data_IF_630028579151
#
_entry.id   IF_630028579151
#
_cell.length_a   1.000
_cell.length_b   1.000
_cell.length_c   1.000
_cell.angle_alpha   90.00
_cell.angle_beta   90.00
_cell.angle_gamma   90.00
#
_symmetry.space_group_name_H-M   'P 1'
#
loop_
_entity.id
_entity.type
_entity.pdbx_description
1 polymer ?
#
# COMPACT_ATOMS: atom_id res chain seq x y z
N UNK A 1 12.62 26.33 -29.78
CA UNK A 1 11.23 25.21 -30.38
C UNK A 1 10.06 25.77 -29.48
N UNK A 2 9.30 25.62 -29.88
CA UNK A 2 7.62 25.29 -29.06
C UNK A 2 7.18 24.01 -29.19
N UNK A 3 6.88 22.96 -28.16
CA UNK A 3 6.19 21.57 -28.09
C UNK A 3 5.06 22.12 -28.52
N UNK A 4 4.62 21.02 -29.70
CA UNK A 4 3.41 20.72 -30.11
C UNK A 4 2.57 20.32 -29.69
N UNK A 5 1.29 20.54 -29.99
CA UNK A 5 -0.16 20.03 -28.85
C UNK A 5 -0.26 18.70 -29.02
N UNK A 6 0.80 17.59 -30.06
CA UNK A 6 0.95 16.15 -29.54
C UNK A 6 2.17 16.24 -28.74
N UNK A 7 3.02 17.08 -28.54
CA UNK A 7 4.05 17.12 -27.31
C UNK A 7 3.51 17.30 -26.26
N UNK A 8 2.56 18.49 -26.03
CA UNK A 8 1.68 18.53 -24.58
C UNK A 8 0.59 17.46 -24.40
N UNK A 9 0.32 16.40 -25.24
CA UNK A 9 -0.60 15.69 -25.03
C UNK A 9 -0.18 14.22 -24.49
N UNK A 10 1.29 14.15 -24.39
CA UNK A 10 2.12 12.94 -24.56
C UNK A 10 2.65 14.03 -22.57
N UNK A 11 2.22 14.25 -21.68
CA UNK A 11 2.52 14.05 -20.29
C UNK A 11 2.07 12.48 -19.51
N UNK A 12 2.90 12.00 -20.09
CA UNK A 12 2.90 10.27 -20.50
C UNK A 12 2.80 9.83 -18.55
N UNK A 13 2.15 8.76 -19.04
CA UNK A 13 2.14 8.33 -17.38
C UNK A 13 3.72 7.41 -17.71
N UNK A 14 3.94 6.94 -16.63
CA UNK A 14 5.62 6.55 -16.55
C UNK A 14 5.33 4.88 -16.96
N UNK A 15 6.34 4.53 -17.62
CA UNK A 15 6.58 2.97 -18.14
C UNK A 15 6.97 2.20 -17.50
N UNK A 16 7.01 1.96 -16.49
CA UNK A 16 7.23 1.27 -15.05
C UNK A 16 6.13 1.23 -14.66
N UNK A 17 5.73 -0.13 -13.20
CA UNK A 17 4.92 0.01 -12.19
C UNK A 17 5.30 0.74 -11.27
N UNK A 18 4.57 1.67 -10.86
CA UNK A 18 4.69 2.49 -9.50
C UNK A 18 4.93 1.41 -8.12
N UNK A 19 4.72 -0.04 -8.31
CA UNK A 19 4.72 -0.24 -7.05
C UNK A 19 6.29 -1.40 -7.39
N UNK A 20 6.43 -2.34 -8.12
CA UNK A 20 7.02 -3.29 -8.19
C UNK A 20 8.16 -3.07 -9.44
N UNK A 21 8.19 -1.61 -9.56
CA UNK A 21 9.24 -0.78 -10.68
C UNK A 21 9.60 -1.39 -12.14
N UNK A 22 8.86 -2.33 -12.36
CA UNK A 22 8.78 -3.75 -13.74
C UNK A 22 7.97 -3.04 -14.89
N UNK A 23 8.41 -3.31 -16.24
CA UNK A 23 7.56 -3.00 -17.28
C UNK A 23 6.56 -3.67 -17.31
N UNK A 24 5.54 -4.01 -18.17
CA UNK A 24 4.61 -4.58 -18.60
C UNK A 24 3.04 -3.88 -19.28
N UNK A 25 2.27 -4.97 -18.98
CA UNK A 25 0.84 -4.53 -19.32
C UNK A 25 0.60 -3.54 -18.23
N UNK A 26 0.36 -2.00 -18.36
CA UNK A 26 -0.36 -1.35 -17.28
C UNK A 26 -1.19 -0.70 -17.40
N UNK A 27 -1.94 -0.27 -16.46
CA UNK A 27 -3.02 0.33 -16.07
C UNK A 27 -2.51 2.08 -15.98
N UNK A 28 -3.07 2.92 -16.51
CA UNK A 28 -2.43 4.25 -16.04
C UNK A 28 -3.13 5.13 -15.59
N UNK A 29 -3.14 6.23 -14.50
CA UNK A 29 -3.99 6.96 -14.23
C UNK A 29 -4.28 8.09 -14.80
N UNK A 30 -4.87 8.59 -14.94
CA UNK A 30 -5.91 9.91 -15.66
C UNK A 30 -5.52 11.08 -14.94
N UNK A 31 -5.40 11.28 -13.73
CA UNK A 31 -4.68 12.46 -13.18
C UNK A 31 -3.37 12.51 -12.39
N UNK A 32 -2.89 11.27 -12.62
CA UNK A 32 -1.18 11.23 -12.16
C UNK A 32 -0.31 10.59 -13.08
N UNK A 33 0.92 11.16 -13.12
CA UNK A 33 1.67 10.26 -14.18
C UNK A 33 2.04 8.48 -13.09
N UNK A 34 1.60 8.18 -12.47
CA UNK A 34 1.96 7.06 -12.26
C UNK A 34 0.94 5.66 -13.17
N UNK A 35 1.47 4.23 -13.04
CA UNK A 35 1.17 3.57 -13.61
C UNK A 35 1.51 2.42 -13.06
N UNK A 36 0.57 1.24 -12.76
CA UNK A 36 0.41 0.21 -11.70
C UNK A 36 0.15 -1.00 -13.23
N UNK A 37 0.59 -2.21 -12.64
CA UNK A 37 -0.03 -4.12 -13.23
C UNK A 37 -1.11 -3.84 -12.46
N UNK A 38 -2.07 -4.82 -13.26
CA UNK A 38 -3.72 -4.82 -12.31
C UNK A 38 -3.14 -5.14 -11.23
N UNK A 39 -2.78 -6.27 -10.34
CA UNK A 39 -2.04 -6.99 -10.08
C UNK A 39 -1.39 -6.06 -8.51
N UNK A 40 -0.75 -5.33 -8.69
CA UNK A 40 -0.11 -4.58 -7.90
C UNK A 40 -0.90 -3.61 -7.43
N UNK A 41 -2.11 -2.56 -7.97
CA UNK A 41 -2.30 -1.58 -7.24
C UNK A 41 -3.22 -2.52 -6.41
N UNK A 42 -3.63 -1.48 -5.45
CA UNK A 42 -4.49 -2.18 -3.81
C UNK A 42 -5.78 -1.23 -4.08
N UNK A 43 -7.06 -1.78 -4.38
CA UNK A 43 -7.24 -2.82 -4.63
C UNK A 43 -6.70 -3.35 -6.32
N UNK A 44 -6.78 -4.42 -6.42
CA UNK A 44 -6.73 -5.00 -7.95
C UNK A 44 -7.62 -4.34 -8.71
N UNK A 45 -6.63 -3.99 -9.78
CA UNK A 45 -7.63 -3.30 -10.88
C UNK A 45 -8.39 -4.50 -11.83
N UNK A 46 -9.42 -4.26 -11.76
CA UNK A 46 -10.33 -5.15 -12.79
C UNK A 46 -10.42 -5.20 -14.00
N UNK A 47 -10.22 -5.68 -14.55
CA UNK A 47 -10.42 -5.71 -15.85
C UNK A 47 -12.04 -5.44 -16.50
N UNK A 48 -13.04 -5.29 -16.17
CA UNK A 48 -14.34 -4.73 -16.51
C UNK A 48 -14.20 -2.84 -16.24
N UNK A 49 -13.17 -2.93 -15.47
CA UNK A 49 -12.61 -1.16 -14.86
C UNK A 49 -12.04 -0.55 -15.71
N UNK A 50 -10.67 -1.25 -16.82
CA UNK A 50 -10.42 -0.70 -17.85
C UNK A 50 -11.04 -0.62 -19.10
N UNK A 51 -12.13 -1.55 -19.12
CA UNK A 51 -13.01 -1.54 -20.46
C UNK A 51 -13.45 -0.44 -20.55
N UNK A 52 -14.30 0.05 -19.10
CA UNK A 52 -15.42 1.39 -19.39
C UNK A 52 -15.09 2.24 -20.12
N UNK A 53 -14.19 2.53 -20.37
CA UNK A 53 -13.89 3.92 -21.73
C UNK A 53 -13.83 4.71 -20.40
N UNK A 54 -13.77 4.81 -19.52
CA UNK A 54 -14.22 5.74 -18.46
C UNK A 54 -12.91 6.17 -17.97
N UNK A 55 -12.63 7.63 -16.81
CA UNK A 55 -11.39 7.66 -16.59
C UNK A 55 -11.25 7.16 -15.13
N UNK A 56 -10.00 6.28 -15.54
CA UNK A 56 -9.57 5.83 -13.66
C UNK A 56 -8.69 7.00 -12.62
N UNK A 57 -9.24 6.90 -11.68
CA UNK A 57 -8.21 7.45 -10.70
C UNK A 57 -7.51 6.14 -9.70
N UNK A 58 -6.18 6.42 -9.95
CA UNK A 58 -5.11 4.91 -8.72
C UNK A 58 -5.74 5.53 -7.09
N UNK A 59 -5.59 5.05 -6.16
CA UNK A 59 -5.88 4.93 -4.86
C UNK A 59 -5.36 6.44 -4.32
N UNK A 60 -4.07 6.95 -4.82
CA UNK A 60 -3.16 7.96 -4.35
C UNK A 60 -4.31 8.97 -4.65
N UNK A 61 -5.00 9.37 -5.86
CA UNK A 61 -5.42 10.77 -6.36
C UNK A 61 -7.22 10.40 -5.79
N UNK A 62 -7.55 9.20 -6.00
CA UNK A 62 -8.82 9.05 -4.98
C UNK A 62 -8.60 9.42 -3.58
N UNK A 63 -7.87 9.09 -3.04
CA UNK A 63 -7.94 9.43 -1.45
C UNK A 63 -7.52 11.21 -1.52
N UNK A 64 -6.34 11.37 -1.97
CA UNK A 64 -6.04 12.78 -1.84
C UNK A 64 -7.39 13.51 -2.25
N UNK A 65 -8.09 13.25 -3.39
CA UNK A 65 -9.37 14.07 -3.36
C UNK A 65 -10.72 14.08 -2.25
N UNK A 66 -10.54 13.13 -1.26
CA UNK A 66 -11.65 12.77 -0.50
C UNK A 66 -10.94 12.98 0.99
N UNK A 67 -9.89 12.97 1.21
CA UNK A 67 -9.43 12.58 2.85
C UNK A 67 -9.85 14.19 3.46
N UNK A 68 -9.73 14.86 3.15
CA UNK A 68 -10.39 16.27 3.86
C UNK A 68 -11.53 16.34 4.35
N UNK A 69 -12.93 15.47 3.07
CA UNK A 69 -14.25 15.23 3.81
C UNK A 69 -14.63 14.11 5.04
N UNK A 70 -13.72 13.06 4.69
CA UNK A 70 -13.36 12.13 5.74
C UNK A 70 -12.64 12.05 6.95
N UNK A 71 -11.83 12.84 7.15
CA UNK A 71 -10.85 12.94 8.14
C UNK A 71 -11.02 14.85 8.27
N UNK A 72 -12.16 15.46 8.71
CA UNK A 72 -11.93 17.07 8.79
C UNK A 72 -11.47 17.57 10.11
N UNK A 73 -11.32 15.94 11.56
CA UNK A 73 -11.45 16.43 13.07
C UNK A 73 -10.05 15.85 13.38
N UNK A 74 -9.21 16.41 14.35
CA UNK A 74 -8.24 15.59 14.93
C UNK A 74 -8.82 14.22 15.36
N UNK A 75 -7.76 13.26 15.57
CA UNK A 75 -8.42 12.23 16.15
C UNK A 75 -7.63 11.45 16.86
N UNK A 76 -7.04 10.66 18.43
CA UNK A 76 -6.43 10.34 18.73
C UNK A 76 -6.17 8.81 18.14
N UNK A 77 -4.97 8.12 18.06
CA UNK A 77 -4.85 6.57 17.54
C UNK A 77 -5.40 5.78 18.17
N UNK A 78 -5.59 5.68 19.63
CA UNK A 78 -6.51 4.52 19.74
C UNK A 78 -7.91 4.77 19.60
N UNK A 79 -8.68 5.80 18.71
CA UNK A 79 -10.10 5.98 18.70
C UNK A 79 -10.28 5.09 17.19
N UNK A 80 -8.76 5.70 16.24
CA UNK A 80 -8.92 5.34 15.31
C UNK A 80 -8.64 3.63 15.42
N UNK A 81 -8.02 3.04 16.15
CA UNK A 81 -8.15 1.84 16.33
C UNK A 81 -9.33 1.19 16.15
N UNK A 82 -10.07 1.55 17.01
CA UNK A 82 -11.47 0.66 17.17
C UNK A 82 -12.62 1.18 15.69
N UNK A 83 -12.05 1.69 15.24
CA UNK A 83 -13.17 1.87 13.69
C UNK A 83 -13.45 1.24 13.05
N UNK A 84 -14.91 0.68 12.64
CA UNK A 84 -15.06 -0.30 12.06
C UNK A 84 -14.33 0.15 10.31
N UNK A 85 -13.70 -0.93 9.89
CA UNK A 85 -12.72 -0.93 8.81
C UNK A 85 -13.53 -0.77 6.93
N UNK A 86 -15.07 -0.68 7.23
CA UNK A 86 -15.89 -0.78 6.26
C UNK A 86 -15.85 0.36 5.92
N UNK A 87 -16.03 1.40 6.64
CA UNK A 87 -15.51 2.74 6.39
C UNK A 87 -14.42 3.76 5.95
N UNK A 88 -13.53 2.62 6.85
CA UNK A 88 -12.14 3.15 5.99
C UNK A 88 -11.24 2.64 5.08
N UNK A 89 -12.13 1.90 4.01
CA UNK A 89 -11.26 0.66 3.16
C UNK A 89 -10.51 1.62 2.01
N UNK A 90 -10.96 2.95 1.48
CA UNK A 90 -10.36 3.54 1.05
C UNK A 90 -8.76 4.51 1.76
N UNK A 91 -8.70 4.36 2.97
CA UNK A 91 -7.73 5.12 3.69
C UNK A 91 -7.13 3.46 3.71
N UNK A 92 -7.11 2.56 4.14
CA UNK A 92 -6.04 1.16 4.77
C UNK A 92 -5.75 0.68 3.13
N UNK A 93 -6.83 0.90 1.90
CA UNK A 93 -6.10 0.91 0.89
C UNK A 93 -4.92 1.65 0.22
N UNK A 94 -5.06 2.56 0.86
CA UNK A 94 -4.14 3.44 0.51
C UNK A 94 -2.92 3.48 1.26
N UNK A 95 -2.83 3.13 2.60
CA UNK A 95 -1.87 2.57 3.31
C UNK A 95 -1.65 1.22 3.03
N UNK A 96 -2.02 0.78 2.29
CA UNK A 96 -1.30 -0.90 1.89
C UNK A 96 -0.43 -0.40 0.85
N UNK A 97 -1.18 0.31 -0.21
CA UNK A 97 -0.16 0.56 -1.59
C UNK A 97 0.98 1.43 -1.64
N UNK A 98 0.62 2.65 -0.14
CA UNK A 98 1.90 3.14 0.05
C UNK A 98 3.65 2.59 0.71
N UNK A 99 2.83 1.32 1.75
CA UNK A 99 3.78 0.76 2.05
C UNK A 99 4.33 0.06 0.83
N UNK A 100 3.44 -0.61 -0.24
CA UNK A 100 4.19 -1.24 -1.10
C UNK A 100 4.89 -1.32 -1.96
N UNK A 101 4.77 0.86 -2.49
CA UNK A 101 5.74 1.30 -2.81
C UNK A 101 6.83 1.90 -2.40
N UNK A 102 6.65 1.73 -1.22
CA UNK A 102 8.30 2.23 -0.29
C UNK A 102 9.00 1.38 -0.18
N UNK A 103 8.51 -0.26 0.09
CA UNK A 103 9.40 -1.26 -0.43
C UNK A 103 10.43 -1.52 -1.39
N UNK A 104 11.53 -0.83 -1.68
CA UNK A 104 11.68 -0.66 -2.99
C UNK A 104 12.76 -2.05 -2.92
N UNK A 105 12.77 -2.83 -1.90
CA UNK A 105 13.33 -3.97 -2.47
C UNK A 105 12.54 -5.48 -2.61
N UNK A 106 11.14 -5.06 -2.14
CA UNK A 106 10.33 -5.99 -2.61
C UNK A 106 10.56 -6.95 -1.30
N UNK A 107 10.54 -6.97 -0.26
CA UNK A 107 10.82 -7.89 0.99
C UNK A 107 9.69 -8.53 1.62
N UNK A 108 8.94 -7.96 1.74
CA UNK A 108 7.51 -8.35 2.11
C UNK A 108 6.32 -8.11 1.36
N UNK A 109 6.15 -8.56 0.04
CA UNK A 109 5.30 -8.31 -0.66
C UNK A 109 4.68 -10.21 -0.85
N UNK A 110 5.36 -10.88 -0.86
CA UNK A 110 5.14 -12.31 -1.20
C UNK A 110 5.64 -12.94 -0.12
N UNK A 111 4.77 -14.78 0.09
CA UNK A 111 4.71 -14.98 1.07
C UNK A 111 6.10 -15.72 1.83
N UNK A 112 6.77 -15.49 2.68
CA UNK A 112 8.15 -15.75 3.16
C UNK A 112 8.52 -17.25 3.34
N UNK A 113 7.41 -17.97 3.43
CA UNK A 113 7.17 -19.18 3.47
C UNK A 113 7.75 -19.82 2.50
N UNK A 114 7.75 -19.51 1.53
CA UNK A 114 7.98 -20.07 -0.20
C UNK A 114 9.67 -20.23 -0.55
N UNK A 115 9.85 -19.52 0.47
CA UNK A 115 11.87 -19.33 0.02
C UNK A 115 12.67 -19.28 1.01
N UNK A 116 12.34 -18.61 2.10
CA UNK A 116 12.84 -18.10 3.59
C UNK A 116 13.07 -19.87 4.73
N UNK A 117 14.34 -20.19 4.62
CA UNK A 117 14.87 -21.41 5.09
C UNK A 117 14.01 -21.65 6.61
N UNK A 118 13.80 -22.73 6.69
CA UNK A 118 13.26 -23.03 8.28
C UNK A 118 12.34 -21.22 8.99
N UNK A 119 11.35 -20.95 8.38
CA UNK A 119 11.05 -19.42 8.65
C UNK A 119 9.85 -20.36 9.40
N UNK A 120 9.00 -21.08 9.24
CA UNK A 120 8.19 -21.34 9.38
C UNK A 120 8.11 -22.29 11.32
N UNK A 121 9.60 -22.85 11.16
CA UNK A 121 9.99 -23.23 12.86
C UNK A 121 11.01 -22.08 13.86
N UNK A 122 10.93 -20.79 12.57
CA UNK A 122 10.81 -19.92 13.87
C UNK A 122 9.63 -18.92 13.87
N UNK A 123 8.93 -18.57 12.87
CA UNK A 123 7.96 -17.68 13.03
C UNK A 123 6.42 -18.44 13.12
N UNK A 124 5.93 -18.19 13.92
CA UNK A 124 4.30 -18.92 14.14
C UNK A 124 3.09 -18.38 13.62
N UNK A 125 3.47 -16.84 12.92
CA UNK A 125 2.24 -16.47 13.05
C UNK A 125 2.94 -15.75 11.43
N UNK A 126 3.03 -16.43 10.55
CA UNK A 126 3.10 -15.65 9.23
C UNK A 126 2.41 -14.50 8.54
N UNK A 127 3.17 -13.45 8.24
CA UNK A 127 1.75 -12.13 7.34
C UNK A 127 3.31 -11.37 6.35
N UNK A 128 2.37 -10.95 5.87
CA UNK A 128 2.90 -10.31 4.12
C UNK A 128 2.03 -9.26 3.96
N UNK A 129 2.14 -8.55 3.19
CA UNK A 129 1.67 -7.89 2.26
C UNK A 129 0.42 -8.28 1.30
N UNK A 130 1.19 -9.03 0.71
CA UNK A 130 0.16 -10.10 -0.16
C UNK A 130 -1.09 -10.29 0.35
N UNK A 131 -1.33 -10.89 1.56
CA UNK A 131 -1.45 -11.96 2.62
C UNK A 131 -2.80 -10.39 3.24
N UNK A 132 -2.12 -9.19 3.67
CA UNK A 132 -2.87 -8.43 4.16
C UNK A 132 -3.97 -7.53 2.74
N UNK A 133 -3.70 -7.66 1.58
CA UNK A 133 -4.25 -7.25 0.58
C UNK A 133 -5.04 -8.51 0.39
N UNK A 134 -5.32 -9.23 0.38
CA UNK A 134 -6.10 -10.82 0.21
C UNK A 134 -7.03 -10.40 1.49
N UNK A 135 -6.62 -9.88 2.63
CA UNK A 135 -7.52 -10.11 3.80
C UNK A 135 -8.62 -8.82 3.94
N UNK A 136 -7.88 -7.67 3.53
CA UNK A 136 -8.38 -6.17 3.02
C UNK A 136 -9.61 -6.64 1.66
N UNK A 137 -9.20 -6.95 0.50
CA UNK A 137 -10.74 -7.31 -0.30
C UNK A 137 -11.58 -8.44 0.16
N UNK A 138 -11.15 -10.04 0.94
CA UNK A 138 -11.86 -10.45 1.23
C UNK A 138 -12.78 -9.71 2.78
N UNK A 139 -12.77 -8.74 3.12
CA UNK A 139 -13.59 -8.15 4.17
C UNK A 139 -13.04 -8.91 5.57
N UNK A 140 -11.90 -9.03 5.61
CA UNK A 140 -11.65 -10.18 6.88
C UNK A 140 -11.11 -9.43 7.74
N UNK A 141 -10.61 -8.20 7.86
CA UNK A 141 -10.34 -7.25 9.04
C UNK A 141 -11.93 -6.51 9.46
N UNK A 142 -12.26 -6.78 10.83
CA UNK A 142 -13.19 -5.86 11.61
C UNK A 142 -12.80 -4.28 11.97
N UNK A 143 -11.71 -3.94 12.48
CA UNK A 143 -11.41 -2.90 13.05
C UNK A 143 -10.05 -2.34 12.28
N UNK A 144 -9.94 -1.04 12.38
CA UNK A 144 -8.70 -0.52 11.34
C UNK A 144 -7.54 -0.90 12.51
N UNK A 145 -7.49 -1.32 13.70
CA UNK A 145 -6.77 -1.83 14.62
C UNK A 145 -5.95 -2.99 14.37
N UNK A 146 -7.38 -4.26 13.52
CA UNK A 146 -6.84 -4.88 13.16
C UNK A 146 -5.66 -5.37 12.06
N UNK A 147 -6.36 -4.36 11.23
CA UNK A 147 -5.45 -4.22 9.98
C UNK A 147 -3.86 -3.56 10.16
N UNK A 148 -3.88 -2.84 11.24
CA UNK A 148 -2.79 -2.40 11.59
C UNK A 148 -1.88 -3.16 12.60
N UNK A 149 -2.41 -3.73 13.02
CA UNK A 149 -1.95 -5.15 13.62
C UNK A 149 -0.88 -6.31 13.13
N UNK A 150 -1.40 -5.97 11.60
CA UNK A 150 -0.81 -6.81 10.52
C UNK A 150 0.42 -6.42 10.13
N UNK A 151 0.54 -5.11 9.85
CA UNK A 151 1.28 -4.24 9.81
C UNK A 151 2.37 -4.44 10.48
N UNK A 152 1.87 -4.50 12.03
CA UNK A 152 3.08 -4.43 13.40
C UNK A 152 3.86 -5.90 13.28
N UNK A 153 3.10 -6.99 13.13
CA UNK A 153 2.95 -8.59 12.89
C UNK A 153 4.45 -9.05 11.44
N UNK A 154 4.40 -8.06 10.88
CA UNK A 154 5.07 -8.13 9.34
C UNK A 154 6.63 -7.51 10.16
N UNK A 155 6.53 -6.36 10.51
CA UNK A 155 7.36 -6.14 10.66
C UNK A 155 8.65 -6.71 11.91
N UNK A 156 8.17 -7.03 13.05
CA UNK A 156 7.94 -7.77 14.35
C UNK A 156 8.69 -9.29 13.42
N UNK A 157 7.91 -9.68 13.05
CA UNK A 157 8.27 -11.22 11.95
C UNK A 157 9.62 -10.99 11.27
N UNK A 158 9.83 -9.90 10.80
CA UNK A 158 10.83 -9.88 10.24
C UNK A 158 12.42 -9.42 11.19
N UNK A 159 11.98 -8.98 12.03
CA UNK A 159 13.10 -8.59 13.23
C UNK A 159 13.48 -9.77 14.11
N UNK A 160 12.29 -10.61 14.05
CA UNK A 160 12.25 -12.14 14.71
C UNK A 160 13.05 -13.14 13.81
N UNK A 161 13.11 -13.29 12.62
CA UNK A 161 13.33 -14.15 11.79
C UNK A 161 15.00 -13.64 11.66
N UNK A 162 15.21 -12.24 11.13
CA UNK A 162 16.76 -11.43 10.70
C UNK A 162 17.52 -11.19 12.35
N UNK A 163 17.30 -12.20 13.23
CA UNK A 163 18.19 -11.62 14.43
C UNK A 163 19.66 -11.24 14.32
N UNK A 164 20.19 -11.20 13.30
CA UNK A 164 21.21 -11.56 13.13
C UNK A 164 21.93 -10.65 11.52
N UNK A 165 20.54 -10.10 10.59
CA UNK A 165 20.98 -9.24 10.35
C UNK A 165 20.72 -8.19 9.89
N UNK A 166 21.50 -6.88 10.62
CA UNK A 166 20.91 -5.38 10.50
C UNK A 166 20.47 -4.88 9.38
N UNK A 167 20.95 -5.25 8.22
CA UNK A 167 20.01 -4.36 7.18
C UNK A 167 18.74 -4.72 7.37
N UNK A 168 18.61 -5.68 6.74
CA UNK A 168 16.83 -6.28 7.06
C UNK A 168 15.99 -5.55 8.22
N UNK A 169 16.74 -5.13 9.50
CA UNK A 169 15.78 -4.65 10.58
C UNK A 169 16.39 -3.19 10.35
N UNK A 170 17.26 -2.79 9.47
CA UNK A 170 17.58 -1.06 9.09
C UNK A 170 16.35 -1.00 8.23
N UNK A 171 15.64 -1.98 7.31
CA UNK A 171 14.90 -1.79 6.50
C UNK A 171 13.54 -1.98 6.61
N UNK A 172 12.90 -2.62 7.88
CA UNK A 172 11.49 -2.63 8.56
C UNK A 172 11.61 -1.55 9.65
N UNK A 173 12.58 -1.05 9.86
CA UNK A 173 12.31 -0.36 11.04
C UNK A 173 11.84 1.04 10.30
N UNK A 174 12.93 1.24 9.15
CA UNK A 174 12.56 2.31 8.08
C UNK A 174 11.08 2.52 7.43
N UNK A 175 10.39 1.22 6.86
CA UNK A 175 9.20 1.24 6.50
C UNK A 175 7.76 1.33 7.64
N UNK A 176 8.20 0.86 9.11
CA UNK A 176 7.49 0.86 9.81
C UNK A 176 7.44 2.36 10.55
N UNK A 177 8.38 3.35 10.46
CA UNK A 177 8.19 4.79 10.60
C UNK A 177 7.55 5.55 9.62
N UNK A 178 7.90 5.16 8.19
CA UNK A 178 7.07 5.88 7.13
C UNK A 178 5.43 5.75 7.28
N UNK A 179 4.95 4.30 7.79
CA UNK A 179 3.83 3.89 7.79
C UNK A 179 3.11 4.48 9.32
N UNK A 180 3.99 5.10 10.22
CA UNK A 180 3.73 5.40 11.25
C UNK A 180 3.41 6.92 11.18
N UNK A 181 4.21 7.62 10.64
CA UNK A 181 4.05 9.12 10.01
C UNK A 181 2.71 9.29 8.63
N UNK A 182 2.27 8.26 8.42
CA UNK A 182 1.73 8.23 6.78
C UNK A 182 0.01 7.88 7.62
N UNK A 183 0.10 7.05 8.71
CA UNK A 183 -1.01 6.93 9.29
C UNK A 183 -2.13 8.35 10.08
N UNK A 184 -0.50 9.27 10.89
CA UNK A 184 -1.03 10.14 11.44
C UNK A 184 -1.04 11.58 10.18
N UNK A 185 -1.00 11.36 9.25
CA UNK A 185 -1.24 12.03 8.41
C UNK A 185 -2.74 11.77 7.66
N UNK A 186 -3.07 10.44 7.18
CA UNK A 186 -4.15 9.51 6.56
C UNK A 186 -5.43 9.82 7.80
N UNK A 187 -5.14 9.90 9.03
CA UNK A 187 -6.50 9.83 10.05
C UNK A 187 -6.07 11.53 10.52
N UNK A 188 -5.72 12.41 10.55
CA UNK A 188 -5.30 13.73 11.07
C UNK A 188 -4.89 13.69 12.61
N UNK A 189 -4.30 12.83 12.83
CA UNK A 189 -3.90 12.45 14.23
C UNK A 189 -2.49 13.40 14.02
N UNK A 190 -2.58 14.46 16.04
CA UNK A 190 -1.37 15.39 15.89
C UNK A 190 -0.63 14.62 16.70
N UNK A 191 0.65 15.81 16.36
CA UNK A 191 2.01 14.63 16.47
C UNK A 191 2.10 14.11 18.04
#
# INVERSE_FOLDING_TARGET
CKPSPKDLENEKNDDECWVCKSKGKLVQCDVCPRSFHQECHVPQVKEQVIKEDKPWMCIFCSFKSIQELLYPDEQKLEDVMTHQISRHMVACSYLLLFVYSADEKQIFPTNPEEYLEAYTSIIKTPMWLGKMAEKLQKKLYKTVGEFLADFELIFTNCTTYNKNNAEFHAVGKHLKQLLDQEIRKVFNIPD
#
